data_IF_240193479945
#
_entry.id   IF_240193479945
#
_cell.length_a   1.000
_cell.length_b   1.000
_cell.length_c   1.000
_cell.angle_alpha   90.00
_cell.angle_beta   90.00
_cell.angle_gamma   90.00
#
_symmetry.space_group_name_H-M   'P 1'
#
loop_
_entity.id
_entity.type
_entity.pdbx_description
1 polymer ?
#
# COMPACT_ATOMS: atom_id res chain seq x y z
N UNK A 1 -1.37 -6.52 6.22
CA UNK A 1 -2.21 -5.23 6.36
C UNK A 1 -1.84 -3.72 5.42
N UNK A 2 -0.61 -3.53 5.44
CA UNK A 2 -0.09 -2.23 4.21
C UNK A 2 -0.25 -2.89 3.01
N UNK A 3 0.05 -3.97 2.57
CA UNK A 3 -0.50 -4.29 1.24
C UNK A 3 -1.82 -4.80 0.72
N UNK A 4 -2.61 -4.88 1.90
CA UNK A 4 -4.39 -4.44 1.50
C UNK A 4 -4.37 -3.39 1.07
N UNK A 5 -4.00 -2.85 1.97
CA UNK A 5 -4.24 -1.44 2.42
C UNK A 5 -3.69 -0.52 1.14
N UNK A 6 -3.01 -0.71 0.45
CA UNK A 6 -2.22 -0.40 -0.97
C UNK A 6 -3.55 -1.24 -2.18
N UNK A 7 -3.50 -2.11 -1.98
CA UNK A 7 -4.72 -2.85 -3.20
C UNK A 7 -5.64 -1.99 -2.62
N UNK A 8 -6.53 -1.69 -1.74
CA UNK A 8 -7.70 -0.88 -1.51
C UNK A 8 -7.54 0.16 -2.02
N UNK A 9 -6.27 1.33 -2.09
CA UNK A 9 -6.21 2.79 -2.83
C UNK A 9 -6.72 2.36 -4.19
N UNK A 10 -5.76 1.49 -4.66
CA UNK A 10 -5.24 1.60 -6.37
C UNK A 10 -6.72 1.04 -7.11
N UNK A 11 -7.51 -0.20 -6.17
CA UNK A 11 -9.13 -0.04 -6.90
C UNK A 11 -10.12 1.00 -6.50
N UNK A 12 -9.58 2.17 -5.66
CA UNK A 12 -10.55 3.20 -5.27
C UNK A 12 -10.02 4.03 -6.30
N UNK A 13 -8.36 4.06 -6.69
CA UNK A 13 -8.12 5.15 -7.58
C UNK A 13 -8.26 5.10 -9.08
N UNK A 14 -8.51 3.28 -9.63
CA UNK A 14 -9.17 3.02 -10.70
C UNK A 14 -10.48 3.62 -10.91
N UNK A 15 -11.21 3.38 -9.60
CA UNK A 15 -12.98 3.41 -9.94
C UNK A 15 -12.88 4.61 -10.36
N UNK A 16 -12.10 6.09 -9.35
CA UNK A 16 -12.48 7.68 -9.25
C UNK A 16 -12.01 7.77 -11.23
N UNK A 17 -10.86 6.83 -11.68
CA UNK A 17 -10.19 7.68 -13.40
C UNK A 17 -11.48 7.01 -14.28
N UNK A 18 -12.36 6.35 -13.95
CA UNK A 18 -12.96 5.25 -14.68
C UNK A 18 -14.16 6.34 -14.58
N UNK A 19 -14.53 7.56 -13.97
CA UNK A 19 -15.39 8.13 -13.84
C UNK A 19 -15.25 10.10 -14.25
N UNK A 20 -13.58 9.80 -14.15
CA UNK A 20 -12.94 11.02 -14.08
C UNK A 20 -13.07 11.69 -15.34
N UNK A 21 -12.51 12.49 -15.68
CA UNK A 21 -12.27 13.40 -16.82
C UNK A 21 -10.78 13.17 -17.20
N UNK A 22 -9.80 12.81 -15.64
CA UNK A 22 -8.34 13.26 -15.74
C UNK A 22 -8.00 11.56 -15.80
N UNK A 23 -7.46 11.17 -17.13
CA UNK A 23 -7.28 9.89 -17.58
C UNK A 23 -5.29 9.96 -17.25
N UNK A 24 -4.62 10.66 -16.88
CA UNK A 24 -3.35 10.71 -16.59
C UNK A 24 -3.21 10.17 -15.39
N UNK A 25 -2.40 8.59 -15.67
CA UNK A 25 -2.15 7.85 -14.45
C UNK A 25 -0.30 7.56 -14.35
N UNK A 26 -0.03 7.11 -13.10
CA UNK A 26 1.08 7.37 -12.72
C UNK A 26 1.89 6.12 -13.70
N UNK A 27 0.91 5.12 -13.83
CA UNK A 27 1.55 4.24 -14.99
C UNK A 27 2.49 5.05 -16.27
N UNK A 28 1.16 6.17 -16.91
CA UNK A 28 1.17 6.44 -18.23
C UNK A 28 2.59 7.44 -17.90
N UNK A 29 2.43 8.25 -16.92
CA UNK A 29 3.93 9.11 -16.32
C UNK A 29 5.36 8.00 -16.41
N UNK A 30 5.55 7.00 -15.80
CA UNK A 30 6.69 6.08 -15.60
C UNK A 30 6.63 5.96 -17.46
N UNK A 31 5.52 5.57 -18.26
CA UNK A 31 5.82 5.51 -19.31
C UNK A 31 6.53 6.44 -20.21
N UNK A 32 5.91 7.48 -20.13
CA UNK A 32 6.46 8.51 -20.51
C UNK A 32 7.46 8.94 -20.56
N UNK A 33 8.39 8.54 -19.42
CA UNK A 33 9.36 9.22 -18.83
C UNK A 33 10.21 8.15 -19.57
N UNK A 34 10.29 6.84 -19.30
CA UNK A 34 11.04 5.43 -19.75
C UNK A 34 10.90 5.89 -21.42
N UNK A 35 10.29 6.39 -22.18
CA UNK A 35 10.10 6.38 -23.72
C UNK A 35 11.04 7.86 -23.51
N UNK A 36 11.39 8.95 -23.00
CA UNK A 36 11.47 10.04 -23.27
C UNK A 36 13.53 9.69 -22.96
N UNK A 37 13.64 8.49 -21.91
CA UNK A 37 14.77 7.81 -21.94
C UNK A 37 15.07 7.27 -22.73
N UNK A 38 14.37 6.65 -23.11
CA UNK A 38 14.94 6.13 -24.65
C UNK A 38 15.14 6.33 -25.78
N UNK A 39 14.65 6.99 -26.14
CA UNK A 39 14.33 8.59 -27.22
C UNK A 39 16.03 8.93 -27.23
N UNK A 40 16.65 9.42 -25.86
CA UNK A 40 17.66 10.44 -25.78
C UNK A 40 19.05 9.27 -27.03
N UNK A 41 19.51 10.02 -27.64
CA UNK A 41 20.81 9.39 -28.25
C UNK A 41 21.82 8.54 -28.08
N UNK A 42 22.64 7.32 -28.11
CA UNK A 42 23.56 6.83 -27.48
C UNK A 42 24.34 6.93 -26.53
N UNK A 43 24.76 6.41 -25.33
CA UNK A 43 25.92 6.74 -24.28
C UNK A 43 25.04 6.71 -23.19
N UNK A 44 25.80 6.52 -21.56
CA UNK A 44 25.50 6.01 -20.11
C UNK A 44 24.65 4.84 -19.89
N UNK A 45 24.27 3.73 -20.92
CA UNK A 45 23.56 2.82 -21.42
C UNK A 45 23.38 2.27 -19.51
N UNK A 46 24.39 1.95 -18.65
CA UNK A 46 23.77 1.88 -17.14
C UNK A 46 23.69 2.31 -16.65
N UNK A 47 23.10 3.87 -17.04
CA UNK A 47 23.02 4.67 -16.02
C UNK A 47 21.02 5.02 -16.43
N UNK A 48 20.98 4.20 -17.15
CA UNK A 48 19.73 4.26 -18.10
C UNK A 48 18.97 3.24 -18.04
N UNK A 49 19.29 1.82 -18.21
CA UNK A 49 19.00 0.93 -17.52
C UNK A 49 18.69 0.70 -15.80
N UNK A 50 19.27 1.49 -14.87
CA UNK A 50 18.96 2.03 -13.33
C UNK A 50 17.83 2.93 -13.37
N UNK A 51 17.97 4.15 -14.24
CA UNK A 51 16.97 4.77 -13.98
C UNK A 51 15.88 4.22 -14.59
N UNK A 52 15.82 3.13 -15.81
CA UNK A 52 14.22 2.91 -16.39
C UNK A 52 13.73 1.91 -15.52
N UNK A 53 14.72 1.01 -14.58
CA UNK A 53 14.32 -0.39 -12.95
C UNK A 53 13.53 0.22 -12.28
N UNK A 54 14.47 1.63 -11.87
CA UNK A 54 14.28 2.27 -10.59
C UNK A 54 12.70 2.84 -10.96
N UNK A 55 12.13 3.62 -11.84
CA UNK A 55 10.81 4.01 -12.35
C UNK A 55 9.49 2.85 -12.59
N UNK A 56 10.40 2.13 -12.99
CA UNK A 56 8.97 0.85 -13.29
C UNK A 56 8.94 0.17 -12.12
N UNK A 57 10.04 -0.28 -10.97
CA UNK A 57 10.11 -0.26 -9.58
C UNK A 57 9.02 0.34 -9.02
N UNK A 58 8.85 1.57 -9.18
CA UNK A 58 7.54 2.77 -8.73
C UNK A 58 6.78 1.93 -8.93
N UNK A 59 6.12 1.54 -9.99
CA UNK A 59 4.56 0.94 -9.80
C UNK A 59 4.37 -0.52 -9.18
N UNK A 60 5.56 -1.02 -8.76
CA UNK A 60 5.04 -2.27 -8.00
C UNK A 60 4.84 -1.97 -6.41
N UNK A 61 5.65 -0.98 -5.52
CA UNK A 61 5.72 -0.45 -4.69
C UNK A 61 4.22 0.44 -4.23
N UNK A 62 3.67 -0.06 -3.75
CA UNK A 62 2.15 0.61 -2.83
C UNK A 62 2.38 1.60 -1.99
N UNK A 63 3.06 2.66 -1.96
CA UNK A 63 3.37 3.64 -1.00
C UNK A 63 1.98 4.36 -1.07
N UNK A 64 2.14 5.24 0.45
CA UNK A 64 1.50 6.48 0.93
C UNK A 64 1.67 7.86 -0.40
N UNK A 65 0.28 8.55 -0.39
CA UNK A 65 1.15 9.60 -1.64
C UNK A 65 2.36 10.40 -1.17
N UNK A 66 2.24 10.88 0.13
CA UNK A 66 3.40 11.44 0.86
C UNK A 66 4.53 10.73 0.65
N UNK A 67 4.60 9.58 0.90
CA UNK A 67 5.61 8.70 0.70
C UNK A 67 6.39 8.69 -0.60
N UNK A 68 5.27 8.23 -1.43
CA UNK A 68 5.59 8.22 -3.21
C UNK A 68 6.00 8.97 -3.62
N UNK A 69 5.63 10.65 -3.02
CA UNK A 69 6.21 11.76 -3.55
C UNK A 69 7.81 11.68 -3.07
N UNK A 70 7.61 11.49 -1.81
CA UNK A 70 9.37 11.81 -1.52
C UNK A 70 10.03 10.72 -1.89
N UNK A 71 9.77 9.77 -2.45
CA UNK A 71 10.14 8.57 -2.93
C UNK A 71 10.66 8.90 -4.61
N UNK A 72 9.92 9.20 -5.47
CA UNK A 72 9.74 10.15 -6.33
C UNK A 72 10.87 11.15 -6.83
N UNK A 73 10.98 11.84 -5.56
CA UNK A 73 11.98 12.95 -5.08
C UNK A 73 13.32 12.15 -5.24
N UNK A 74 13.52 11.25 -4.39
CA UNK A 74 14.71 10.66 -3.86
C UNK A 74 15.12 9.70 -4.95
N UNK A 75 14.33 8.97 -5.57
CA UNK A 75 15.13 7.99 -6.32
C UNK A 75 14.99 8.61 -7.88
N UNK A 76 13.74 9.23 -8.40
CA UNK A 76 13.97 9.38 -9.91
C UNK A 76 14.05 10.21 -10.26
N UNK A 77 14.17 11.80 -9.33
CA UNK A 77 14.48 13.33 -9.67
C UNK A 77 16.10 13.41 -9.61
N UNK A 78 16.61 12.90 -8.97
CA UNK A 78 18.18 12.76 -8.34
C UNK A 78 18.65 12.57 -9.27
N UNK A 79 17.89 11.00 -9.90
CA UNK A 79 18.69 10.25 -10.93
C UNK A 79 18.85 11.29 -12.25
N UNK A 80 17.70 11.59 -12.03
CA UNK A 80 17.07 12.63 -13.63
C UNK A 80 17.97 13.88 -13.93
N UNK A 81 18.38 14.63 -12.39
CA UNK A 81 19.72 15.61 -12.56
C UNK A 81 20.66 15.18 -12.34
N UNK A 82 20.85 14.01 -12.02
CA UNK A 82 22.56 13.45 -12.27
C UNK A 82 23.08 12.67 -13.74
N UNK A 83 21.97 12.38 -14.70
CA UNK A 83 22.03 12.37 -16.14
C UNK A 83 21.55 13.15 -16.32
N UNK A 84 21.05 13.91 -16.82
CA UNK A 84 21.12 15.77 -17.03
C UNK A 84 22.28 16.23 -16.78
N UNK A 85 23.01 16.47 -15.77
CA UNK A 85 24.23 17.12 -15.33
C UNK A 85 25.45 16.23 -16.53
N UNK A 86 24.92 15.08 -16.86
CA UNK A 86 26.13 14.44 -17.42
C UNK A 86 26.04 14.13 -19.03
N UNK A 87 24.71 14.42 -19.06
CA UNK A 87 24.54 14.41 -20.69
C UNK A 87 22.94 15.60 -20.84
N UNK A 88 23.74 16.75 -21.18
CA UNK A 88 22.82 17.80 -20.74
C UNK A 88 21.81 17.55 -22.25
N UNK A 89 20.92 17.77 -22.12
CA UNK A 89 19.70 18.10 -23.58
C UNK A 89 18.94 19.12 -23.74
N UNK A 90 18.41 19.52 -24.90
CA UNK A 90 17.81 20.64 -25.33
C UNK A 90 16.60 21.10 -23.96
N UNK A 91 16.45 22.48 -23.98
CA UNK A 91 15.36 22.87 -22.85
C UNK A 91 14.20 22.27 -23.15
N UNK A 92 13.74 22.02 -24.21
CA UNK A 92 12.60 21.12 -24.51
C UNK A 92 12.39 19.70 -23.64
N UNK A 93 13.38 19.43 -23.73
CA UNK A 93 13.59 17.71 -23.36
C UNK A 93 13.35 17.97 -21.98
N UNK A 94 14.56 18.23 -21.39
CA UNK A 94 14.05 18.87 -19.96
C UNK A 94 12.94 19.49 -18.79
N UNK A 95 12.20 20.53 -20.03
CA UNK A 95 11.06 21.01 -19.75
C UNK A 95 9.89 19.77 -19.42
N UNK A 96 9.74 18.58 -20.19
CA UNK A 96 9.32 17.47 -20.36
C UNK A 96 9.65 16.81 -19.57
N UNK A 97 10.69 16.26 -19.46
CA UNK A 97 11.28 15.36 -18.02
C UNK A 97 10.40 16.13 -16.75
N UNK A 98 10.98 17.09 -16.20
CA UNK A 98 10.35 18.25 -15.19
C UNK A 98 8.87 17.59 -14.86
N UNK A 99 7.98 18.30 -16.25
CA UNK A 99 6.78 18.10 -16.44
C UNK A 99 5.96 17.33 -16.53
N UNK A 100 6.52 15.94 -16.17
CA UNK A 100 6.31 14.24 -16.40
C UNK A 100 6.14 13.80 -15.00
N UNK A 101 7.52 14.54 -14.43
CA UNK A 101 7.62 13.88 -12.94
C UNK A 101 6.55 15.04 -12.13
N UNK A 102 6.34 15.97 -12.43
CA UNK A 102 5.32 16.67 -11.25
C UNK A 102 3.88 16.44 -11.89
N UNK A 103 3.65 16.03 -13.04
CA UNK A 103 2.05 14.83 -12.99
C UNK A 103 2.75 13.89 -12.58
N UNK A 104 3.44 12.84 -12.33
CA UNK A 104 3.57 11.76 -11.74
C UNK A 104 3.29 12.01 -10.51
N UNK A 105 3.98 12.58 -9.71
CA UNK A 105 3.62 13.59 -8.34
C UNK A 105 2.06 13.24 -8.12
N UNK A 106 1.82 14.41 -8.96
CA UNK A 106 0.34 14.81 -8.70
C UNK A 106 -0.64 13.30 -8.88
N UNK A 107 -0.38 12.84 -9.94
CA UNK A 107 -1.13 11.55 -9.87
C UNK A 107 -1.52 10.58 -9.14
N UNK A 108 -0.43 10.65 -7.82
CA UNK A 108 0.00 10.06 -6.55
C UNK A 108 -1.60 10.37 -5.83
N UNK A 109 -2.17 11.67 -5.85
CA UNK A 109 -2.81 12.34 -4.89
C UNK A 109 -4.40 12.07 -5.34
N UNK A 110 -4.36 11.22 -6.50
CA UNK A 110 -5.92 11.67 -7.37
C UNK A 110 -6.89 10.64 -6.36
N UNK A 111 -6.90 9.54 -5.14
CA UNK A 111 -7.82 9.11 -4.73
C UNK A 111 -8.13 9.95 -3.58
N UNK A 112 -7.29 11.78 -3.16
CA UNK A 112 -7.66 12.64 -2.42
C UNK A 112 -8.39 13.40 -3.06
N UNK A 113 -8.76 13.68 -4.51
CA UNK A 113 -8.32 15.34 -5.08
C UNK A 113 -10.05 15.76 -5.05
N UNK A 114 -9.99 16.72 -4.76
CA UNK A 114 -11.29 16.85 -4.15
C UNK A 114 -12.36 17.52 -5.69
N UNK A 115 -11.56 17.42 -6.68
CA UNK A 115 -12.39 17.96 -8.02
C UNK A 115 -12.87 16.64 -8.43
N UNK A 116 -11.89 15.50 -8.60
CA UNK A 116 -12.32 13.83 -8.57
C UNK A 116 -13.48 13.30 -7.55
N UNK A 117 -13.08 13.77 -6.82
CA UNK A 117 -13.65 12.90 -5.51
C UNK A 117 -15.70 13.68 -5.41
N UNK A 118 -15.56 14.94 -5.78
CA UNK A 118 -16.85 15.34 -6.12
C UNK A 118 -17.41 14.87 -7.70
N UNK A 119 -17.22 15.09 -7.89
CA UNK A 119 -17.86 14.23 -9.32
C UNK A 119 -18.20 12.59 -9.01
N UNK A 120 -17.53 11.61 -8.24
CA UNK A 120 -17.92 10.58 -7.48
C UNK A 120 -18.81 10.49 -6.98
N UNK A 121 -20.31 10.31 -7.60
CA UNK A 121 -21.44 10.27 -6.88
C UNK A 121 -21.97 8.60 -6.33
N UNK A 122 -21.78 7.50 -6.52
CA UNK A 122 -21.88 6.20 -6.87
C UNK A 122 -21.93 6.14 -5.13
N UNK A 123 -21.58 6.83 -4.09
CA UNK A 123 -21.41 6.24 -2.75
C UNK A 123 -21.52 7.91 -2.21
N UNK A 124 -22.19 7.41 -0.62
CA UNK A 124 -22.52 8.46 0.15
C UNK A 124 -21.31 9.49 0.39
N UNK A 125 -21.73 10.63 0.49
CA UNK A 125 -20.71 11.54 0.68
C UNK A 125 -19.68 11.36 2.32
N UNK A 126 -20.78 11.07 3.30
CA UNK A 126 -20.31 10.78 4.90
C UNK A 126 -18.92 9.48 4.36
N UNK A 127 -20.16 8.35 3.85
CA UNK A 127 -18.75 7.09 3.75
C UNK A 127 -17.67 7.66 2.69
N UNK A 128 -17.88 8.41 1.99
CA UNK A 128 -16.41 8.48 0.92
C UNK A 128 -15.57 9.33 1.73
N UNK A 129 -16.12 9.98 2.79
CA UNK A 129 -14.85 10.82 3.43
C UNK A 129 -14.29 10.20 4.43
N UNK A 130 -14.94 9.32 4.69
CA UNK A 130 -14.40 8.01 6.10
C UNK A 130 -13.37 7.31 5.33
N UNK A 131 -14.16 6.74 3.98
CA UNK A 131 -13.21 5.73 3.34
C UNK A 131 -12.00 6.32 2.51
N UNK A 132 -11.56 6.93 2.57
CA UNK A 132 -10.51 8.14 1.80
C UNK A 132 -9.89 8.30 2.96
N UNK A 133 -10.34 9.13 4.11
CA UNK A 133 -9.37 8.77 5.47
C UNK A 133 -8.78 8.23 5.86
N UNK A 134 -9.78 6.73 5.85
CA UNK A 134 -9.42 5.61 6.55
C UNK A 134 -8.09 5.15 5.55
N UNK A 135 -8.39 4.67 3.68
CA UNK A 135 -7.20 3.91 3.41
C UNK A 135 -5.99 4.83 2.85
N UNK A 136 -6.10 6.17 2.99
CA UNK A 136 -4.90 6.82 3.25
C UNK A 136 -4.04 7.09 4.67
N UNK A 137 -4.72 7.04 5.67
CA UNK A 137 -4.24 7.03 7.44
C UNK A 137 -2.66 6.53 6.78
N UNK A 138 -1.74 7.15 7.47
CA UNK A 138 -0.55 6.38 7.31
C UNK A 138 -0.01 5.19 8.47
N UNK A 139 -0.39 4.22 8.15
CA UNK A 139 -0.06 2.90 9.06
C UNK A 139 0.86 2.49 8.93
N UNK A 140 2.65 2.76 9.76
CA UNK A 140 3.58 2.10 9.54
C UNK A 140 3.50 1.34 10.44
N UNK A 141 2.85 0.61 11.53
CA UNK A 141 2.82 -0.11 11.82
C UNK A 141 1.47 -0.87 12.23
N UNK A 142 1.25 -2.33 12.73
CA UNK A 142 0.03 -2.64 12.83
C UNK A 142 -0.85 -1.92 13.68
N UNK A 143 -1.97 -1.54 13.29
CA UNK A 143 -3.13 -0.55 13.98
C UNK A 143 -4.51 -1.42 14.06
N UNK A 144 -4.83 -2.26 15.13
CA UNK A 144 -5.97 -3.13 15.34
C UNK A 144 -6.93 -2.25 15.26
N UNK A 145 -6.94 -0.49 15.61
CA UNK A 145 -8.29 -0.14 15.56
C UNK A 145 -8.54 0.52 14.29
N UNK A 146 -7.45 0.47 13.29
CA UNK A 146 -7.74 0.78 11.84
C UNK A 146 -8.23 -0.57 11.26
N UNK A 147 -7.82 -1.61 11.52
CA UNK A 147 -7.83 -2.76 11.10
C UNK A 147 -9.65 -3.14 10.95
N UNK A 148 -10.09 -2.55 12.44
CA UNK A 148 -11.69 -2.93 13.16
C UNK A 148 -12.54 -2.00 12.01
N UNK A 149 -11.90 -0.46 12.40
CA UNK A 149 -12.51 0.35 10.86
C UNK A 149 -12.44 -0.14 9.38
N UNK A 150 -11.44 -0.74 8.84
CA UNK A 150 -11.53 -1.00 7.60
C UNK A 150 -12.41 -2.01 7.53
N UNK A 151 -12.44 -3.08 8.50
CA UNK A 151 -13.41 -4.14 8.33
C UNK A 151 -14.94 -3.82 8.24
N UNK A 152 -15.26 -2.77 9.02
CA UNK A 152 -16.75 -2.65 9.76
C UNK A 152 -16.94 -1.41 8.58
N UNK A 153 -16.16 -0.87 7.65
CA UNK A 153 -16.85 0.05 6.65
C UNK A 153 -16.69 -0.79 5.35
N UNK A 154 -15.80 -1.87 5.19
CA UNK A 154 -16.44 -3.32 3.93
C UNK A 154 -17.31 -4.02 4.17
N UNK A 155 -18.08 -3.67 5.57
CA UNK A 155 -19.02 -4.45 5.75
C UNK A 155 -20.76 -3.97 5.20
N UNK A 156 -20.30 -2.56 5.33
CA UNK A 156 -21.17 -1.75 4.27
C UNK A 156 -21.68 -2.20 2.98
N UNK A 157 -22.72 -2.73 2.67
CA UNK A 157 -23.02 -2.84 1.44
C UNK A 157 -23.05 -1.52 0.25
N UNK A 158 -22.82 -0.29 0.08
CA UNK A 158 -23.52 0.53 -0.08
C UNK A 158 -21.81 1.02 -0.54
N UNK A 159 -20.89 0.77 0.12
CA UNK A 159 -19.41 1.12 -0.54
C UNK A 159 -19.12 0.13 -1.91
N UNK A 160 -19.65 0.41 -2.78
CA UNK A 160 -19.16 -0.42 -3.78
C UNK A 160 -17.80 -0.55 -4.67
N UNK A 161 -17.00 -1.10 -3.87
CA UNK A 161 -15.57 -0.77 -4.08
C UNK A 161 -15.38 -2.76 -4.46
N UNK A 162 -14.46 -2.26 -5.82
CA UNK A 162 -14.44 -4.04 -6.43
C UNK A 162 -13.69 -4.89 -5.40
N UNK A 163 -13.54 -6.02 -5.41
CA UNK A 163 -12.86 -6.89 -4.11
C UNK A 163 -13.11 -6.28 -2.85
N UNK A 164 -14.39 -5.82 -2.50
CA UNK A 164 -14.70 -5.45 -0.83
C UNK A 164 -14.77 -7.04 0.00
N UNK A 165 -14.98 -8.09 -0.65
CA UNK A 165 -15.58 -8.67 0.23
C UNK A 165 -14.54 -9.44 0.59
N UNK A 166 -13.20 -9.98 -0.86
CA UNK A 166 -12.32 -10.82 -0.75
C UNK A 166 -11.11 -9.64 0.05
N UNK A 167 -10.84 -8.50 0.33
CA UNK A 167 -9.93 -7.29 1.35
C UNK A 167 -10.87 -7.74 2.40
N UNK A 168 -11.96 -7.74 2.40
CA UNK A 168 -12.95 -8.10 3.81
C UNK A 168 -12.24 -9.44 4.85
N UNK A 169 -12.46 -10.42 3.72
CA UNK A 169 -12.07 -11.61 4.48
C UNK A 169 -10.49 -11.62 4.75
N UNK A 170 -9.61 -11.39 4.05
CA UNK A 170 -8.25 -11.23 4.11
C UNK A 170 -7.91 -10.40 5.72
N UNK A 171 -8.48 -9.44 5.73
CA UNK A 171 -8.57 -8.26 6.84
C UNK A 171 -9.13 -9.01 7.92
N UNK A 172 -10.20 -9.54 7.82
CA UNK A 172 -10.42 -10.54 9.03
C UNK A 172 -9.68 -11.41 9.36
N UNK A 173 -9.06 -12.58 8.74
CA UNK A 173 -8.06 -13.08 8.87
C UNK A 173 -6.55 -12.38 8.99
N UNK A 174 -5.99 -11.92 8.74
CA UNK A 174 -5.20 -10.65 9.46
C UNK A 174 -5.16 -10.42 11.22
N UNK A 175 -6.88 -9.90 11.41
CA UNK A 175 -7.12 -10.03 12.75
C UNK A 175 -6.90 -10.79 13.59
N UNK A 176 -7.51 -12.07 13.39
CA UNK A 176 -7.61 -13.50 13.83
C UNK A 176 -6.20 -13.80 14.64
N UNK A 177 -5.27 -13.46 13.00
CA UNK A 177 -3.74 -14.08 13.42
C UNK A 177 -2.99 -13.13 14.96
N UNK A 178 -3.76 -12.04 14.43
CA UNK A 178 -3.16 -10.96 15.49
C UNK A 178 -3.56 -11.17 17.11
N UNK A 179 -4.74 -11.41 16.97
CA UNK A 179 -5.25 -11.51 18.22
C UNK A 179 -4.35 -13.25 18.97
N UNK A 180 -4.32 -14.44 18.00
CA UNK A 180 -3.55 -15.12 18.62
C UNK A 180 -2.05 -15.54 18.54
N UNK A 181 -1.80 -14.63 18.08
CA UNK A 181 -0.36 -14.18 18.54
C UNK A 181 -0.51 -13.38 19.67
N UNK A 182 -1.02 -12.86 20.30
CA UNK A 182 -1.01 -11.95 21.35
C UNK A 182 -1.58 -12.84 22.35
N UNK A 183 -2.54 -14.16 22.22
CA UNK A 183 -2.71 -14.88 23.49
C UNK A 183 -1.40 -15.82 23.61
N UNK A 184 -0.94 -16.06 22.27
CA UNK A 184 0.54 -17.40 22.77
C UNK A 184 1.45 -15.97 23.44
N UNK A 185 2.05 -14.77 23.13
CA UNK A 185 2.68 -13.98 24.28
C UNK A 185 2.63 -13.69 25.73
N UNK A 186 1.10 -13.55 25.58
CA UNK A 186 0.65 -13.66 26.79
C UNK A 186 1.17 -15.07 27.89
N UNK A 187 0.52 -15.99 27.16
CA UNK A 187 0.79 -17.39 27.66
C UNK A 187 2.18 -17.55 27.93
N UNK A 188 3.04 -17.36 26.96
CA UNK A 188 4.54 -17.47 27.22
C UNK A 188 5.19 -16.93 28.18
N UNK A 189 4.86 -15.56 28.28
CA UNK A 189 5.20 -14.40 29.44
C UNK A 189 4.90 -15.19 30.78
N UNK A 190 3.34 -15.31 30.81
CA UNK A 190 3.25 -15.80 32.28
C UNK A 190 3.82 -17.05 32.60
N UNK A 191 4.01 -18.17 32.23
CA UNK A 191 4.75 -19.28 31.89
C UNK A 191 6.16 -18.52 32.52
N UNK A 192 6.78 -18.45 31.49
CA UNK A 192 7.93 -17.61 31.88
C UNK A 192 8.41 -16.96 33.77
N UNK A 193 7.42 -15.80 34.12
CA UNK A 193 7.46 -15.66 34.96
C UNK A 193 7.20 -16.42 36.42
N UNK A 194 6.13 -17.68 35.94
CA UNK A 194 5.96 -18.35 36.82
C UNK A 194 7.38 -19.49 36.75
N UNK A 195 7.49 -19.99 35.95
CA UNK A 195 9.08 -20.69 36.14
C UNK A 195 10.34 -19.67 36.91
N UNK A 196 10.44 -18.34 36.28
CA UNK A 196 11.56 -18.02 36.86
C UNK A 196 11.33 -17.63 38.89
N UNK A 197 10.16 -17.25 38.84
CA UNK A 197 9.37 -16.72 40.62
C UNK A 197 9.40 -18.63 41.17
N UNK A 198 9.87 -19.67 40.55
CA UNK A 198 9.56 -20.64 41.49
C UNK A 198 8.14 -20.99 41.77
N UNK A 199 7.18 -20.72 41.03
CA UNK A 199 5.66 -21.67 41.16
C UNK A 199 5.44 -22.68 40.70
N UNK A 200 4.59 -23.37 41.62
CA UNK A 200 4.78 -25.20 41.56
C UNK A 200 4.22 -25.43 40.05
N UNK A 201 5.21 -27.15 39.90
CA UNK A 201 5.50 -27.63 38.75
C UNK A 201 3.85 -28.55 38.85
N UNK A 202 2.93 -28.78 39.73
CA UNK A 202 1.34 -28.86 39.53
C UNK A 202 0.52 -28.47 38.15
N UNK A 203 0.90 -26.95 38.59
CA UNK A 203 -0.18 -26.42 37.86
C UNK A 203 0.54 -25.89 36.50
N UNK A 204 1.63 -26.05 36.17
CA UNK A 204 2.21 -26.07 34.78
C UNK A 204 1.75 -27.28 33.72
N UNK A 205 2.02 -28.01 34.25
CA UNK A 205 1.05 -29.19 33.83
C UNK A 205 0.08 -29.84 33.45
N UNK A 206 -1.21 -28.98 34.68
CA UNK A 206 -2.05 -28.90 33.72
C UNK A 206 -3.19 -28.05 32.77
N UNK A 207 -2.43 -26.70 32.52
CA UNK A 207 -2.34 -25.87 31.22
C UNK A 207 -1.40 -26.25 30.00
N UNK A 208 -0.53 -27.03 30.15
CA UNK A 208 0.07 -27.40 29.17
C UNK A 208 -0.73 -28.41 28.22
N UNK A 209 -1.38 -29.12 28.97
CA UNK A 209 -2.55 -29.85 28.56
C UNK A 209 -4.15 -29.54 28.07
N UNK A 210 -4.37 -28.43 28.87
CA UNK A 210 -4.99 -27.57 27.98
C UNK A 210 -5.21 -26.63 26.50
N UNK A 211 -4.08 -26.46 26.01
CA UNK A 211 -3.85 -25.36 24.78
C UNK A 211 -4.43 -26.44 23.82
N UNK A 212 -5.72 -25.84 22.93
CA UNK A 212 -6.40 -26.52 22.23
C UNK A 212 -6.01 -26.52 21.10
N UNK A 213 -5.50 -28.03 20.74
CA UNK A 213 -4.76 -28.40 19.72
C UNK A 213 -5.56 -28.23 18.42
N UNK A 214 -6.39 -26.64 17.73
CA UNK A 214 -6.62 -26.13 16.56
C UNK A 214 -5.28 -26.19 15.74
N UNK A 215 -4.82 -27.24 15.42
CA UNK A 215 -3.89 -27.14 14.04
C UNK A 215 -4.21 -28.78 13.80
N UNK A 216 -4.92 -29.38 13.10
CA UNK A 216 -5.02 -30.75 12.35
C UNK A 216 -4.75 -30.37 10.79
N UNK A 217 -3.45 -30.41 10.35
CA UNK A 217 -3.33 -29.98 8.67
C UNK A 217 -3.90 -31.19 7.81
N UNK A 218 -4.73 -32.25 8.18
CA UNK A 218 -4.89 -33.42 7.63
C UNK A 218 -6.30 -33.32 6.70
N UNK A 219 -7.37 -32.26 7.16
CA UNK A 219 -8.43 -32.40 6.67
C UNK A 219 -9.05 -30.78 5.21
N UNK A 220 -8.49 -31.48 4.51
CA UNK A 220 -8.40 -30.69 3.56
C UNK A 220 -8.05 -31.45 2.02
N UNK A 221 -8.65 -32.77 1.79
CA UNK A 221 -8.32 -33.39 0.86
C UNK A 221 -9.51 -34.38 0.86
N UNK A 222 -10.64 -34.26 0.43
CA UNK A 222 -11.60 -35.11 -0.45
C UNK A 222 -12.60 -33.86 -0.94
#
# INVERSE_FOLDING_TARGET
MKQEIGYLREQWEQLLLQDSKEKYTKVEAVRDLNDTLMGMGNGYEDLRGDLCDVQSRFLEISLPPEKGENWVVMQIEERWKDLLYRSPQGEEIEGKIWKTIEKLKKSLHIGRNPEVLSAYDKIPEALKRDWVKLIYTSNDHFDAGVLEKLIHMLSDPTLDIPSRERSKKNLTQLKALAETMHQLEQNTNFLLQQVLNGGDKELVSEMINNVPSNFDPKKGLL
#
